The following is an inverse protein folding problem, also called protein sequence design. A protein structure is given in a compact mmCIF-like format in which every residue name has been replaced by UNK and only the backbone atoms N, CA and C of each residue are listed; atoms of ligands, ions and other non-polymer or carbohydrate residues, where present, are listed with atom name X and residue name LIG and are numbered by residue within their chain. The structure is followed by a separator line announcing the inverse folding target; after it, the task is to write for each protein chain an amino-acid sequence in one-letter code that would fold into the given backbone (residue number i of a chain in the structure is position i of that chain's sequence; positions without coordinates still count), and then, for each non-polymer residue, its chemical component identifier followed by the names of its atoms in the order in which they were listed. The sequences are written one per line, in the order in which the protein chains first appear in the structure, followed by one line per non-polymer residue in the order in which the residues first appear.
data_IF_244007181016
#
_entry.id   IF_244007181016
#
_cell.length_a   1.000
_cell.length_b   1.000
_cell.length_c   1.000
_cell.angle_alpha   90.00
_cell.angle_beta   90.00
_cell.angle_gamma   90.00
#
_symmetry.space_group_name_H-M   'P 1'
#
loop_
_entity.id
_entity.type
_entity.pdbx_description
1 polymer ?
#
# COMPACT_ATOMS: atom_id res chain seq x y z
N UNK A 1 -0.16 32.00 -4.47
CA UNK A 1 0.18 32.37 -3.25
C UNK A 1 1.42 31.83 -2.89
N UNK A 2 2.23 30.26 -3.61
CA UNK A 2 2.92 29.78 -2.66
C UNK A 2 4.12 30.10 -3.42
N UNK A 3 4.39 30.24 -4.60
CA UNK A 3 5.17 30.87 -5.56
C UNK A 3 5.64 32.34 -4.98
N UNK A 4 4.45 33.12 -4.47
CA UNK A 4 4.85 34.66 -3.98
C UNK A 4 5.91 34.51 -2.79
N UNK A 5 5.36 33.22 -1.79
CA UNK A 5 6.48 33.19 -0.77
C UNK A 5 7.53 32.75 -0.58
N UNK A 6 8.02 32.26 -2.23
CA UNK A 6 9.13 31.32 -2.99
C UNK A 6 10.03 32.68 -3.33
N UNK A 7 9.29 33.76 -4.05
CA UNK A 7 9.71 34.99 -4.78
C UNK A 7 10.26 35.94 -3.77
N UNK A 8 9.82 35.89 -2.18
CA UNK A 8 10.55 36.96 -1.49
C UNK A 8 11.95 36.39 -0.62
N UNK A 9 12.31 35.15 -1.46
CA UNK A 9 13.36 34.85 -0.90
C UNK A 9 14.02 35.25 -1.50
N UNK A 10 15.89 35.72 -1.48
CA UNK A 10 16.70 35.90 -1.94
C UNK A 10 17.13 34.76 -3.14
N UNK A 11 17.90 35.04 -4.31
CA UNK A 11 18.11 34.29 -5.56
C UNK A 11 18.81 33.40 -4.94
N UNK A 12 19.62 33.55 -3.97
CA UNK A 12 20.77 31.81 -3.45
C UNK A 12 19.94 31.14 -2.95
N UNK A 13 18.73 31.51 -1.87
CA UNK A 13 17.74 30.45 -1.40
C UNK A 13 17.24 30.28 -2.50
N UNK A 14 16.35 30.77 -3.57
CA UNK A 14 15.68 30.04 -4.45
C UNK A 14 16.07 29.13 -5.05
N UNK A 15 17.44 28.56 -5.41
CA UNK A 15 18.54 27.77 -5.68
C UNK A 15 18.08 26.69 -4.76
N UNK A 16 18.22 26.23 -3.65
CA UNK A 16 17.27 25.57 -2.36
C UNK A 16 15.94 25.12 -2.93
N UNK A 17 16.08 23.43 -2.07
CA UNK A 17 15.02 22.94 -2.06
C UNK A 17 14.78 23.24 -1.29
N UNK A 18 13.33 23.51 -1.16
CA UNK A 18 12.35 24.11 0.15
C UNK A 18 11.05 22.62 0.42
N UNK A 19 11.00 22.78 1.29
CA UNK A 19 9.52 21.91 1.36
C UNK A 19 9.05 22.45 2.50
N UNK A 20 7.43 22.82 2.37
CA UNK A 20 6.44 23.49 3.27
C UNK A 20 5.25 22.80 2.91
N UNK A 21 4.77 23.26 4.16
CA UNK A 21 3.15 22.57 4.52
C UNK A 21 2.15 23.82 5.14
N UNK A 22 1.47 23.46 4.32
CA UNK A 22 -0.14 24.55 4.29
C UNK A 22 -1.11 23.92 5.25
N UNK A 23 -1.31 24.17 6.31
CA UNK A 23 -2.76 23.30 7.29
C UNK A 23 -3.68 23.78 7.21
N UNK A 24 -4.84 23.53 6.89
CA UNK A 24 -5.84 24.32 7.08
C UNK A 24 -6.87 23.43 8.10
N UNK A 25 -7.89 24.29 8.53
CA UNK A 25 -9.17 24.06 9.32
C UNK A 25 -10.52 23.31 8.04
N UNK A 26 -11.79 22.79 8.62
CA UNK A 26 -12.25 22.40 7.63
C UNK A 26 -12.92 23.03 7.20
N UNK A 27 -13.12 24.02 6.97
CA UNK A 27 -13.87 25.49 6.22
C UNK A 27 -12.50 25.56 4.90
N UNK A 28 -11.62 25.01 4.91
CA UNK A 28 -10.41 25.53 3.99
C UNK A 28 -9.72 26.68 4.09
N UNK A 29 -9.85 27.28 5.47
CA UNK A 29 -9.10 28.19 5.84
C UNK A 29 -7.67 27.63 6.04
N UNK A 30 -6.87 28.97 6.14
CA UNK A 30 -5.48 28.71 5.98
C UNK A 30 -4.99 29.12 7.72
N UNK A 31 -4.63 28.18 8.33
CA UNK A 31 -4.04 28.02 9.74
C UNK A 31 -2.98 28.70 10.05
N UNK A 32 -1.84 27.86 9.30
CA UNK A 32 -0.22 28.14 8.62
C UNK A 32 0.53 27.74 7.37
N UNK A 33 1.20 28.18 7.19
CA UNK A 33 2.31 27.73 6.56
C UNK A 33 3.76 27.37 6.75
N UNK A 34 4.38 26.30 6.93
CA UNK A 34 5.19 26.01 7.61
C UNK A 34 6.91 25.45 6.78
N UNK A 35 7.85 26.27 6.67
CA UNK A 35 9.17 25.38 6.20
C UNK A 35 9.74 24.29 6.73
N UNK A 36 9.34 23.14 5.99
CA UNK A 36 9.52 21.72 7.21
C UNK A 36 10.83 21.49 6.83
N UNK A 37 11.61 21.67 6.05
CA UNK A 37 12.98 21.15 5.39
C UNK A 37 13.49 21.99 4.28
N UNK A 38 14.70 22.00 4.09
CA UNK A 38 15.40 23.09 3.13
C UNK A 38 17.03 22.14 2.79
N UNK A 39 16.73 21.56 1.47
CA UNK A 39 18.09 21.02 1.12
C UNK A 39 18.82 21.57 -0.07
N UNK A 40 19.90 21.06 0.01
CA UNK A 40 21.08 21.18 -1.19
C UNK A 40 20.59 19.99 -1.86
N UNK A 41 20.14 20.47 -3.47
CA UNK A 41 19.65 19.96 -4.77
C UNK A 41 19.54 18.29 -4.74
N UNK A 42 19.63 17.51 -3.67
CA UNK A 42 19.32 16.26 -4.60
C UNK A 42 19.10 14.78 -3.27
N UNK A 43 18.05 15.68 -2.09
CA UNK A 43 17.05 15.14 -1.98
C UNK A 43 16.44 15.84 -0.55
N UNK A 44 15.49 15.92 -0.27
CA UNK A 44 14.53 16.66 0.51
C UNK A 44 13.90 15.19 1.27
N UNK A 45 14.45 14.70 2.53
CA UNK A 45 14.29 13.58 3.57
C UNK A 45 13.26 14.34 4.59
N UNK A 46 12.28 13.94 4.65
CA UNK A 46 11.03 14.76 5.28
C UNK A 46 10.46 13.37 5.88
N UNK A 47 10.10 13.38 7.73
CA UNK A 47 9.59 12.38 8.39
C UNK A 47 8.49 12.66 8.73
N UNK A 48 7.42 11.84 8.59
CA UNK A 48 5.86 12.70 8.89
C UNK A 48 5.68 13.22 10.01
N UNK A 49 6.70 13.01 11.32
CA UNK A 49 6.40 13.51 12.56
C UNK A 49 6.75 15.10 12.77
N UNK A 50 7.85 15.40 11.52
CA UNK A 50 8.01 16.83 11.11
C UNK A 50 6.89 17.80 10.48
N UNK A 51 6.46 16.89 9.88
CA UNK A 51 5.69 17.13 8.46
C UNK A 51 4.00 17.79 9.36
N UNK A 52 4.08 16.96 10.23
CA UNK A 52 2.99 16.81 10.43
C UNK A 52 2.84 17.33 12.05
N UNK A 53 3.54 17.69 13.21
CA UNK A 53 4.07 18.54 14.28
C UNK A 53 2.94 19.61 14.55
N UNK A 54 3.23 20.38 13.45
CA UNK A 54 2.26 22.15 13.42
C UNK A 54 0.91 21.58 13.01
N UNK A 55 0.62 20.55 12.76
CA UNK A 55 -1.18 20.57 11.96
C UNK A 55 -1.61 19.69 13.24
N UNK A 56 -0.99 18.85 13.86
CA UNK A 56 -1.78 18.49 15.42
C UNK A 56 -1.70 19.71 15.71
N UNK A 57 -0.70 20.77 16.24
CA UNK A 57 -0.57 22.01 17.58
C UNK A 57 -1.54 22.72 17.08
N UNK A 58 -1.67 23.02 15.44
CA UNK A 58 -2.78 24.32 15.52
C UNK A 58 -4.32 23.20 15.02
N UNK A 59 -4.59 22.39 15.44
CA UNK A 59 -5.55 21.31 15.51
C UNK A 59 -6.10 21.68 13.58
N UNK A 60 -5.73 21.35 12.92
CA UNK A 60 -5.59 20.91 11.25
C UNK A 60 -6.13 19.87 11.25
N UNK A 61 -7.09 19.90 10.33
CA UNK A 61 -7.78 18.51 9.78
C UNK A 61 -7.43 18.48 8.38
N UNK A 62 -7.24 19.20 7.15
CA UNK A 62 -6.63 19.36 6.18
C UNK A 62 -5.39 19.68 6.04
N UNK A 63 -4.21 19.21 4.90
CA UNK A 63 -2.92 19.90 4.47
C UNK A 63 -3.00 19.37 3.29
N UNK A 64 -1.71 20.69 2.79
CA UNK A 64 -1.28 20.77 1.13
C UNK A 64 0.40 20.42 1.59
N UNK A 65 0.88 19.85 0.83
CA UNK A 65 2.66 19.46 1.15
C UNK A 65 2.78 20.75 -0.20
N UNK A 66 4.00 21.03 -0.55
CA UNK A 66 4.58 21.88 -1.29
C UNK A 66 6.37 21.99 -1.24
N UNK A 67 6.23 21.36 -2.44
CA UNK A 67 8.14 21.19 -2.76
C UNK A 67 7.91 22.27 -3.87
N UNK A 68 9.05 23.43 -3.57
CA UNK A 68 10.23 24.08 -5.22
C UNK A 68 10.92 23.30 -6.06
N UNK A 69 10.89 22.92 -7.11
CA UNK A 69 11.89 22.47 -7.86
C UNK A 69 12.77 23.98 -8.74
N UNK A 70 14.31 23.93 -8.12
CA UNK A 70 15.04 25.25 -8.43
C UNK A 70 15.38 25.21 -10.04
N UNK A 71 15.20 23.88 -10.55
CA UNK A 71 15.45 23.68 -12.12
C UNK A 71 14.34 23.93 -12.97
N UNK A 72 13.36 24.06 -12.30
CA UNK A 72 12.08 24.84 -13.10
C UNK A 72 11.22 23.75 -13.88
N UNK A 73 11.94 22.69 -13.52
CA UNK A 73 10.82 21.22 -14.46
C UNK A 73 9.86 21.00 -12.68
N UNK A 74 8.38 20.95 -13.85
CA UNK A 74 7.52 20.64 -13.41
C UNK A 74 6.92 18.90 -12.60
N UNK A 75 7.38 18.01 -13.55
CA UNK A 75 7.30 16.54 -13.55
C UNK A 75 7.68 16.25 -12.44
N UNK A 76 6.92 15.54 -11.67
CA UNK A 76 6.98 14.90 -10.37
C UNK A 76 7.89 13.90 -9.98
N UNK A 77 9.35 14.25 -9.82
CA UNK A 77 10.50 12.39 -9.26
C UNK A 77 9.46 11.80 -8.68
N UNK A 78 10.04 10.45 -8.77
CA UNK A 78 9.97 9.06 -8.05
C UNK A 78 10.11 9.62 -6.39
N UNK A 79 11.16 10.30 -5.94
CA UNK A 79 10.78 10.60 -4.64
C UNK A 79 9.92 11.65 -4.27
N UNK A 80 8.97 12.48 -4.98
CA UNK A 80 7.92 13.38 -4.65
C UNK A 80 6.79 12.61 -4.18
N UNK A 81 6.38 11.16 -5.04
CA UNK A 81 5.45 10.56 -5.14
C UNK A 81 4.73 9.57 -4.06
N UNK A 82 6.70 9.37 -3.72
CA UNK A 82 6.65 8.29 -2.48
C UNK A 82 6.36 9.17 -1.21
N UNK A 83 7.19 10.49 -1.16
CA UNK A 83 7.22 11.08 -0.13
C UNK A 83 5.36 11.53 0.26
N UNK A 84 4.80 11.61 -1.12
CA UNK A 84 3.46 11.87 -0.67
C UNK A 84 2.54 10.89 -0.40
N UNK A 85 2.91 9.58 -1.01
CA UNK A 85 2.19 8.17 -0.55
C UNK A 85 2.34 8.12 1.05
N UNK A 86 3.68 8.13 1.01
CA UNK A 86 3.60 8.83 2.79
C UNK A 86 2.85 9.37 3.85
N UNK A 87 3.10 10.37 3.49
CA UNK A 87 2.23 11.20 4.31
C UNK A 87 0.96 11.05 3.96
N UNK A 88 0.07 11.01 3.20
CA UNK A 88 -1.02 10.43 2.85
C UNK A 88 -1.54 9.59 3.70
N UNK A 89 -0.90 8.23 3.96
CA UNK A 89 -1.00 7.26 4.95
C UNK A 89 -0.97 7.60 6.25
N UNK A 90 0.01 8.42 6.73
CA UNK A 90 0.08 9.10 8.32
C UNK A 90 -1.27 9.76 7.94
N UNK A 91 -1.26 11.28 7.61
CA UNK A 91 -2.29 11.64 7.44
C UNK A 91 -3.80 10.85 7.88
N UNK A 92 -4.01 10.12 6.83
CA UNK A 92 -5.20 9.01 7.55
C UNK A 92 -5.13 8.30 8.82
N UNK A 93 -4.18 7.97 9.48
CA UNK A 93 -3.93 7.74 10.90
C UNK A 93 -3.88 9.02 12.12
N UNK A 94 -3.41 9.73 11.41
CA UNK A 94 -3.85 11.22 12.47
C UNK A 94 -5.06 12.16 12.44
N UNK A 95 -6.34 11.52 11.38
CA UNK A 95 -7.44 12.34 10.96
C UNK A 95 -6.83 13.72 10.44
N UNK A 96 -5.70 14.07 9.93
CA UNK A 96 -5.15 14.83 8.94
C UNK A 96 -5.12 14.99 7.27
N UNK A 97 -6.00 15.10 6.78
CA UNK A 97 -6.35 14.74 5.18
C UNK A 97 -5.28 15.77 4.20
N UNK A 98 -4.28 14.95 3.80
CA UNK A 98 -3.49 15.35 2.33
C UNK A 98 -4.44 15.35 1.40
N UNK A 99 -4.46 16.24 0.94
CA UNK A 99 -5.97 17.05 -0.22
C UNK A 99 -4.92 17.24 -1.48
N UNK A 100 -3.54 17.80 -1.49
CA UNK A 100 -2.60 18.11 -2.67
C UNK A 100 -1.47 18.09 -2.07
N UNK A 101 -0.55 17.62 -3.40
CA UNK A 101 1.11 18.25 -3.25
C UNK A 101 1.54 18.59 -4.44
N UNK A 102 2.02 20.33 -4.06
CA UNK A 102 2.19 21.26 -5.11
C UNK A 102 3.26 21.01 -5.52
N UNK A 103 4.15 20.98 -6.65
CA UNK A 103 5.46 20.99 -7.05
C UNK A 103 5.65 22.53 -7.77
N UNK A 104 6.18 23.53 -7.27
CA UNK A 104 6.28 24.94 -7.81
C UNK A 104 7.57 25.01 -8.15
N UNK A 105 7.38 26.33 -9.14
CA UNK A 105 8.42 26.93 -9.55
C UNK A 105 8.63 28.37 -9.42
N UNK A 106 9.74 29.26 -10.20
CA UNK A 106 9.11 30.78 -9.87
C UNK A 106 8.00 31.50 -11.35
N UNK A 107 7.83 30.33 -12.29
CA UNK A 107 6.93 30.69 -13.15
C UNK A 107 5.84 29.99 -13.10
N UNK A 108 5.32 28.89 -12.54
CA UNK A 108 4.37 27.75 -13.27
C UNK A 108 4.51 26.79 -11.64
N UNK A 109 3.50 25.97 -11.73
CA UNK A 109 3.33 24.69 -10.71
C UNK A 109 2.51 23.94 -11.08
N UNK A 110 2.70 22.77 -10.06
CA UNK A 110 1.67 21.53 -11.20
C UNK A 110 0.76 20.95 -9.74
N UNK A 111 -0.40 20.75 -9.75
CA UNK A 111 -1.07 20.03 -8.63
C UNK A 111 -1.16 18.46 -8.62
N UNK A 112 -0.60 17.48 -7.88
CA UNK A 112 -1.03 16.38 -7.70
C UNK A 112 -2.79 15.99 -7.43
N UNK A 113 -3.20 17.17 -7.38
CA UNK A 113 -4.60 16.84 -6.79
C UNK A 113 -5.37 16.60 -8.84
N UNK A 114 -5.07 17.92 -9.41
CA UNK A 114 -5.46 17.97 -10.56
C UNK A 114 -4.93 17.27 -11.96
N UNK A 115 -3.55 16.19 -11.47
CA UNK A 115 -3.29 15.44 -12.17
C UNK A 115 -3.72 13.91 -11.95
N UNK A 116 -4.59 14.10 -10.86
CA UNK A 116 -5.09 12.38 -10.67
C UNK A 116 -3.90 12.15 -9.53
N UNK A 117 -2.79 12.64 -9.22
CA UNK A 117 -1.68 11.63 -8.61
C UNK A 117 -2.66 11.45 -7.14
N UNK A 118 -2.91 12.23 -6.91
CA UNK A 118 -3.70 12.18 -4.92
C UNK A 118 -4.38 10.66 -5.27
N UNK A 119 -4.90 10.82 -5.89
CA UNK A 119 -6.41 9.41 -6.11
C UNK A 119 -5.22 7.95 -5.92
N UNK A 120 -4.48 8.37 -7.49
CA UNK A 120 -3.52 6.81 -7.35
C UNK A 120 -2.60 6.45 -6.04
N UNK A 121 -2.66 7.43 -5.84
CA UNK A 121 -1.53 7.55 -4.20
C UNK A 121 -2.09 6.65 -2.87
N UNK A 122 -3.48 7.24 -2.67
CA UNK A 122 -4.15 7.04 -1.97
C UNK A 122 -4.66 5.48 -2.08
N UNK A 123 -4.80 4.57 -3.11
CA UNK A 123 -4.68 3.42 -3.33
C UNK A 123 -3.90 3.00 -3.90
N UNK A 124 -2.37 3.27 -3.62
CA UNK A 124 -0.93 2.40 -3.77
C UNK A 124 -0.71 1.37 -3.00
N UNK A 125 -0.11 0.10 -3.17
CA UNK A 125 0.30 -0.51 -2.19
C UNK A 125 1.77 0.26 -1.70
N UNK A 126 2.33 0.91 -1.74
CA UNK A 126 3.70 1.17 -1.45
C UNK A 126 3.72 0.93 -0.28
N UNK A 127 2.95 1.90 0.69
CA UNK A 127 2.55 2.22 2.28
C UNK A 127 1.14 1.81 2.75
N UNK A 128 1.49 0.49 3.24
CA UNK A 128 -0.27 -0.11 3.83
C UNK A 128 -0.65 0.25 5.60
N UNK A 129 -1.75 0.75 5.48
CA UNK A 129 -2.27 0.80 6.56
C UNK A 129 -2.90 -0.44 7.36
N UNK A 130 -1.93 -1.16 8.49
CA UNK A 130 -2.37 -2.51 9.09
C UNK A 130 -3.40 -2.26 9.89
N UNK A 131 -4.63 -2.37 9.97
CA UNK A 131 -5.53 -2.65 10.50
C UNK A 131 -5.72 -3.71 11.76
N UNK A 132 -5.72 -3.94 13.04
CA UNK A 132 -5.84 -5.46 13.73
C UNK A 132 -6.52 -6.05 13.23
N UNK A 133 -7.65 -5.90 12.22
CA UNK A 133 -8.60 -6.14 12.05
C UNK A 133 -8.32 -6.96 10.60
N UNK A 134 -7.62 -6.38 9.85
CA UNK A 134 -7.16 -6.47 8.52
C UNK A 134 -6.57 -7.58 8.46
N UNK A 135 -5.12 -7.34 9.67
CA UNK A 135 -3.94 -8.09 9.74
C UNK A 135 -4.66 -9.59 10.24
N UNK A 136 -5.47 -9.60 11.06
CA UNK A 136 -6.06 -10.84 11.52
C UNK A 136 -6.87 -11.83 10.46
N UNK A 137 -7.64 -11.20 9.15
CA UNK A 137 -7.95 -11.66 8.26
C UNK A 137 -7.30 -11.93 7.47
N UNK A 138 -6.01 -11.20 7.03
CA UNK A 138 -4.89 -11.81 6.62
C UNK A 138 -4.49 -13.16 6.74
N UNK A 139 -3.89 -12.89 8.17
CA UNK A 139 -3.42 -14.01 8.84
C UNK A 139 -4.21 -15.55 8.41
N UNK A 140 -5.65 -14.99 8.74
CA UNK A 140 -6.75 -16.18 9.09
C UNK A 140 -6.64 -17.17 7.27
N UNK A 141 -6.83 -16.05 5.91
CA UNK A 141 -6.87 -16.11 4.51
C UNK A 141 -5.54 -16.79 4.39
N UNK A 142 -4.47 -16.51 5.16
CA UNK A 142 -2.80 -17.35 4.60
C UNK A 142 -3.01 -18.81 5.34
N UNK A 143 -3.55 -19.19 6.85
CA UNK A 143 -3.98 -20.04 7.50
C UNK A 143 -5.17 -20.91 6.40
N UNK A 144 -5.81 -20.89 5.91
CA UNK A 144 -6.82 -21.29 5.41
C UNK A 144 -6.11 -22.08 3.69
N UNK A 145 -5.44 -20.97 3.15
CA UNK A 145 -4.69 -21.49 2.13
C UNK A 145 -3.42 -22.38 2.73
N UNK A 146 -2.94 -22.42 3.45
CA UNK A 146 -2.07 -23.48 3.90
C UNK A 146 -2.69 -24.86 4.09
N UNK A 147 -3.54 -24.60 4.60
CA UNK A 147 -4.50 -25.70 5.25
C UNK A 147 -5.27 -26.78 4.02
N UNK A 148 -5.85 -26.19 2.95
CA UNK A 148 -6.19 -26.29 1.73
C UNK A 148 -4.98 -26.86 0.96
N UNK A 149 -3.47 -26.21 0.99
CA UNK A 149 -2.46 -26.94 0.14
C UNK A 149 -1.89 -27.92 0.72
N UNK A 150 -1.79 -28.40 2.37
CA UNK A 150 -1.43 -29.51 2.81
C UNK A 150 -2.69 -30.66 3.07
N UNK A 151 -3.90 -30.30 2.79
CA UNK A 151 -4.86 -30.89 2.32
C UNK A 151 -5.03 -31.27 0.73
N UNK A 152 -4.66 -30.83 -0.01
CA UNK A 152 -4.15 -31.18 -1.35
C UNK A 152 -3.24 -32.28 -1.45
N UNK A 153 -2.20 -32.05 -0.56
CA UNK A 153 -1.21 -32.85 -1.31
C UNK A 153 -1.27 -33.90 -0.13
N UNK A 154 -2.05 -34.21 1.24
CA UNK A 154 -2.36 -35.63 1.31
C UNK A 154 -3.81 -36.14 0.35
N UNK A 155 -4.34 -35.59 -0.25
CA UNK A 155 -5.13 -36.31 -1.08
C UNK A 155 -4.06 -36.67 -2.32
N UNK A 156 -2.94 -36.06 -2.78
CA UNK A 156 -2.08 -37.11 -3.67
C UNK A 156 -1.31 -37.66 -3.66
N UNK A 157 -0.85 -37.88 -2.36
CA UNK A 157 -0.38 -38.68 -1.18
C UNK A 157 -1.47 -40.13 -1.63
N UNK A 158 -2.85 -39.68 -0.97
CA UNK A 158 -3.47 -40.76 -0.92
C UNK A 158 -3.81 -41.58 -2.30
N UNK A 159 -4.06 -40.74 -3.39
CA UNK A 159 -4.30 -41.48 -4.66
C UNK A 159 -3.43 -41.90 -5.18
N UNK A 160 -1.99 -42.10 -5.01
CA UNK A 160 -0.74 -42.66 -5.28
C UNK A 160 -0.51 -43.97 -4.23
N UNK A 161 -1.09 -43.71 -3.04
CA UNK A 161 -1.05 -44.90 -2.31
C UNK A 161 -2.22 -46.07 -2.49
N UNK A 162 -3.82 -45.69 -3.27
CA UNK A 162 -4.60 -46.12 -3.63
C UNK A 162 -3.71 -46.83 -4.97
N UNK A 163 -3.71 -46.47 -6.01
CA UNK A 163 -2.64 -47.19 -6.81
C UNK A 163 -1.84 -48.06 -7.20
N UNK A 164 -0.68 -47.94 -5.48
CA UNK A 164 0.05 -48.81 -4.98
C UNK A 164 -0.64 -49.82 -4.50
N UNK A 165 -2.19 -49.99 -3.92
CA UNK A 165 -2.89 -51.30 -3.41
C UNK A 165 -2.94 -51.25 -2.01
N UNK A 166 -2.23 -49.62 -1.40
CA UNK A 166 -1.99 -49.78 0.41
C UNK A 166 -3.39 -50.01 0.90
N UNK A 167 -3.47 -50.31 1.89
CA UNK A 167 -4.59 -50.84 3.24
C UNK A 167 -5.25 -49.26 3.37
N UNK A 168 -6.67 -49.41 3.23
CA UNK A 168 -7.37 -47.57 3.90
C UNK A 168 -6.50 -47.26 5.02
N UNK A 169 -6.54 -48.33 5.90
CA UNK A 169 -5.69 -47.84 7.56
C UNK A 169 -4.90 -47.93 7.52
N UNK A 170 -3.91 -48.25 6.58
CA UNK A 170 -2.33 -46.92 6.58
C UNK A 170 -2.62 -45.93 5.57
N UNK A 171 -3.09 -45.60 4.85
CA UNK A 171 -3.17 -44.31 3.99
C UNK A 171 -4.04 -43.04 5.05
N UNK A 172 -4.91 -43.69 6.17
CA UNK A 172 -5.44 -42.96 7.10
C UNK A 172 -4.59 -42.53 7.91
N UNK A 173 -3.23 -42.92 8.23
CA UNK A 173 -2.59 -42.87 9.08
C UNK A 173 -1.23 -42.13 8.81
N UNK A 174 -1.06 -42.30 7.16
CA UNK A 174 0.13 -41.47 6.78
C UNK A 174 -0.32 -40.17 6.06
N UNK A 175 -1.84 -40.03 5.68
CA UNK A 175 -1.75 -39.07 5.26
C UNK A 175 -2.68 -37.81 5.98
N UNK A 176 -3.60 -37.92 7.02
CA UNK A 176 -4.31 -37.61 8.15
C UNK A 176 -5.91 -37.30 7.32
N UNK A 177 -5.99 -38.29 6.71
CA UNK A 177 -7.12 -37.95 5.67
C UNK A 177 -7.94 -38.49 6.30
N UNK A 178 -9.43 -38.45 6.42
CA UNK A 178 -10.57 -39.41 7.06
C UNK A 178 -10.88 -40.75 6.21
N UNK A 179 -11.38 -41.81 6.86
CA UNK A 179 -11.57 -42.69 6.18
C UNK A 179 -12.22 -42.86 5.01
N UNK A 180 -13.64 -41.61 5.21
CA UNK A 180 -14.88 -41.76 4.24
C UNK A 180 -14.04 -41.21 3.34
N UNK A 181 -13.05 -40.08 3.26
CA UNK A 181 -12.72 -39.21 2.06
C UNK A 181 -11.72 -40.20 1.29
N UNK A 182 -10.81 -40.80 1.92
CA UNK A 182 -10.08 -41.96 1.03
C UNK A 182 -10.70 -43.21 0.70
N UNK A 183 -12.29 -43.69 0.92
CA UNK A 183 -13.41 -44.30 0.50
C UNK A 183 -13.99 -43.63 -0.65
N UNK A 184 -14.18 -42.02 -0.78
CA UNK A 184 -14.45 -40.85 -1.67
C UNK A 184 -13.68 -40.93 -2.94
N UNK A 185 -12.23 -40.72 -2.73
CA UNK A 185 -10.99 -40.67 -3.80
C UNK A 185 -11.09 -42.83 -4.06
N UNK A 186 -10.98 -43.49 -4.12
CA UNK A 186 -11.24 -45.11 -4.65
C UNK A 186 -12.40 -45.03 -5.48
N UNK A 187 -13.43 -44.96 -5.03
CA UNK A 187 -15.26 -44.85 -5.95
C UNK A 187 -14.38 -43.41 -6.96
N UNK A 188 -14.18 -42.45 -6.98
CA UNK A 188 -13.96 -41.71 -7.83
C UNK A 188 -13.15 -42.47 -9.21
N UNK A 189 -12.14 -43.18 -8.41
CA UNK A 189 -10.98 -43.30 -9.62
C UNK A 189 -11.98 -44.58 -10.53
N UNK A 190 -12.64 -45.79 -9.45
CA UNK A 190 -13.33 -46.75 -10.06
C UNK A 190 -14.28 -46.07 -11.21
N UNK A 191 -15.02 -45.26 -11.26
CA UNK A 191 -15.89 -44.62 -12.01
C UNK A 191 -15.29 -43.85 -13.09
N UNK A 192 -14.26 -43.61 -12.94
CA UNK A 192 -12.92 -42.97 -14.09
C UNK A 192 -12.89 -44.17 -14.76
N UNK A 193 -12.00 -44.80 -14.51
CA UNK A 193 -11.81 -46.43 -14.69
C UNK A 193 -13.08 -46.94 -16.02
N UNK A 194 -14.06 -46.89 -15.23
CA UNK A 194 -15.13 -47.79 -15.73
C UNK A 194 -15.57 -47.03 -17.23
N UNK A 195 -15.30 -45.29 -17.52
CA UNK A 195 -15.86 -44.65 -17.98
C UNK A 195 -15.02 -44.90 -19.14
N UNK A 196 -13.66 -44.33 -19.27
CA UNK A 196 -12.98 -44.70 -19.78
C UNK A 196 -12.20 -46.21 -20.66
N UNK A 197 -13.15 -47.14 -19.78
CA UNK A 197 -13.06 -48.52 -20.50
C UNK A 197 -14.72 -48.77 -21.41
N UNK A 198 -15.61 -47.92 -21.38
CA UNK A 198 -16.46 -47.43 -22.14
C UNK A 198 -16.17 -46.69 -23.49
N UNK A 199 -15.61 -45.74 -23.68
CA UNK A 199 -15.34 -44.65 -24.41
C UNK A 199 -14.15 -45.06 -25.75
N UNK A 200 -13.65 -46.46 -25.15
CA UNK A 200 -11.99 -46.88 -25.74
C UNK A 200 -13.00 -48.44 -26.60
#
# INVERSE_FOLDING_TARGET
MMQQVLLRENKIRRNQEHFWVVGLNSANKILFIELVSLGAVNRVQVAPPEVFRIAIYKMAVKMILVHNHPSGVLDPSDADKDITDRMIKAGQMLNIEVIDHLIISEKAYLSFADENIISELKNSGNYVLMDREKAELTNLKIAVVRETAEKQNSIEIAKKMIEKGYEIATIVELTGLTEQEVRDLQVSKQYNRIRNEEDA
#
